data_IF_818586564429
#
_entry.id   IF_818586564429
#
_cell.length_a   1.000
_cell.length_b   1.000
_cell.length_c   1.000
_cell.angle_alpha   90.00
_cell.angle_beta   90.00
_cell.angle_gamma   90.00
#
_symmetry.space_group_name_H-M   'P 1'
#
loop_
_entity.id
_entity.type
_entity.pdbx_description
1 polymer ?
#
# COMPACT_ATOMS: atom_id res chain seq x y z
N UNK A 1 -20.13 -5.10 -22.62
CA UNK A 1 -19.03 -6.28 -22.80
C UNK A 1 -17.97 -6.17 -21.56
N UNK A 2 -17.71 -7.23 -21.29
CA UNK A 2 -16.70 -7.37 -20.19
C UNK A 2 -15.05 -7.29 -20.99
N UNK A 3 -14.27 -6.28 -20.70
CA UNK A 3 -13.35 -5.32 -21.06
C UNK A 3 -12.43 -6.83 -20.50
N UNK A 4 -11.24 -7.58 -21.28
CA UNK A 4 -10.12 -8.46 -20.31
C UNK A 4 -9.20 -8.26 -20.68
N UNK A 5 -8.39 -7.88 -20.14
CA UNK A 5 -7.18 -7.44 -19.92
C UNK A 5 -5.82 -8.45 -19.36
N UNK A 6 -5.13 -8.53 -20.69
CA UNK A 6 -3.84 -9.79 -20.48
C UNK A 6 -2.72 -9.13 -19.69
N UNK A 7 -2.09 -9.58 -18.69
CA UNK A 7 -1.07 -9.29 -17.71
C UNK A 7 0.13 -10.41 -17.98
N UNK A 8 1.02 -9.91 -17.56
CA UNK A 8 2.35 -11.35 -17.67
C UNK A 8 2.96 -11.30 -16.00
N UNK A 9 2.74 -11.91 -15.71
CA UNK A 9 3.70 -12.15 -14.23
C UNK A 9 4.66 -13.53 -14.47
N UNK A 10 5.90 -13.25 -14.13
CA UNK A 10 6.80 -14.13 -13.85
C UNK A 10 6.99 -15.11 -14.99
N UNK A 11 6.97 -14.63 -16.18
CA UNK A 11 7.03 -15.52 -17.55
C UNK A 11 5.16 -16.19 -17.45
N UNK A 12 4.24 -16.02 -16.48
CA UNK A 12 2.76 -16.51 -17.32
C UNK A 12 2.20 -15.42 -17.14
N UNK A 13 1.45 -15.80 -18.53
CA UNK A 13 -0.08 -14.81 -18.85
C UNK A 13 -1.13 -14.96 -18.01
N UNK A 14 -1.87 -13.99 -17.69
CA UNK A 14 -3.55 -14.21 -17.35
C UNK A 14 -4.41 -12.96 -17.51
N UNK A 15 -5.60 -13.83 -17.57
CA UNK A 15 -6.75 -12.25 -17.88
C UNK A 15 -7.23 -12.39 -16.87
N UNK A 16 -7.20 -10.61 -16.56
CA UNK A 16 -7.85 -10.48 -15.37
C UNK A 16 -9.13 -9.78 -16.41
N UNK A 17 -10.19 -9.42 -15.70
CA UNK A 17 -11.34 -9.15 -16.23
C UNK A 17 -11.31 -7.78 -15.38
N UNK A 18 -11.11 -6.97 -16.52
CA UNK A 18 -11.22 -5.45 -16.13
C UNK A 18 -12.36 -4.90 -14.99
N UNK A 19 -12.32 -4.63 -13.65
CA UNK A 19 -12.77 -4.44 -12.82
C UNK A 19 -12.27 -2.80 -12.92
N UNK A 20 -13.27 -2.09 -12.57
CA UNK A 20 -13.48 -0.01 -12.45
C UNK A 20 -11.85 0.36 -11.60
N UNK A 21 -11.07 -0.58 -11.27
CA UNK A 21 -10.29 0.22 -10.41
C UNK A 21 -9.19 1.11 -10.84
N UNK A 22 -9.25 2.42 -10.19
CA UNK A 22 -8.65 3.67 -10.40
C UNK A 22 -6.75 3.16 -10.73
N UNK A 23 -6.12 1.85 -10.42
CA UNK A 23 -5.12 1.46 -10.22
C UNK A 23 -4.87 0.89 -11.59
N UNK A 24 -4.32 0.67 -12.37
CA UNK A 24 -3.57 -0.07 -13.88
C UNK A 24 -2.89 -1.70 -13.47
N UNK A 25 -4.10 -2.11 -14.01
CA UNK A 25 -3.49 -3.89 -14.09
C UNK A 25 -2.10 -4.13 -13.96
N UNK A 26 -1.80 -3.85 -15.43
CA UNK A 26 -0.26 -3.81 -15.72
C UNK A 26 1.09 -3.16 -14.70
N UNK A 27 0.90 -1.87 -13.90
CA UNK A 27 1.61 -1.64 -13.02
C UNK A 27 1.45 -2.36 -11.71
N UNK A 28 0.58 -3.03 -11.34
CA UNK A 28 0.34 -4.29 -10.61
C UNK A 28 0.92 -5.36 -10.73
N UNK A 29 0.83 -5.72 -12.41
CA UNK A 29 1.59 -7.03 -12.76
C UNK A 29 2.97 -6.64 -12.49
N UNK A 30 3.77 -5.19 -13.13
CA UNK A 30 4.98 -5.28 -13.05
C UNK A 30 5.45 -5.12 -11.52
N UNK A 31 4.76 -4.30 -10.50
CA UNK A 31 5.28 -4.78 -9.44
C UNK A 31 5.69 -5.82 -8.64
N UNK A 32 4.84 -6.87 -8.82
CA UNK A 32 4.77 -8.58 -8.35
C UNK A 32 5.80 -8.96 -8.97
N UNK A 33 5.82 -8.65 -10.26
CA UNK A 33 6.91 -9.06 -11.04
C UNK A 33 8.46 -8.54 -10.93
N UNK A 34 8.62 -7.80 -10.33
CA UNK A 34 9.52 -6.86 -9.70
C UNK A 34 10.32 -7.56 -8.47
N UNK A 35 9.46 -7.74 -7.28
CA UNK A 35 9.67 -8.12 -6.52
C UNK A 35 9.75 -9.65 -6.30
N UNK A 36 9.07 -10.30 -7.06
CA UNK A 36 9.50 -11.79 -7.52
C UNK A 36 10.70 -12.30 -7.85
N UNK A 37 11.17 -10.89 -8.75
CA UNK A 37 12.34 -11.27 -9.04
C UNK A 37 13.83 -10.99 -8.01
N UNK A 38 13.36 -9.72 -7.23
CA UNK A 38 13.98 -9.42 -5.98
C UNK A 38 14.58 -10.39 -5.35
N UNK A 39 13.16 -11.06 -5.41
CA UNK A 39 13.16 -11.86 -3.91
C UNK A 39 14.52 -13.98 -4.42
N UNK A 40 13.97 -13.67 -5.90
CA UNK A 40 15.22 -14.67 -6.36
C UNK A 40 16.46 -14.60 -6.02
N UNK A 41 16.88 -13.27 -6.63
CA UNK A 41 18.29 -12.90 -6.51
C UNK A 41 18.70 -12.89 -4.99
N UNK A 42 18.06 -12.56 -4.01
CA UNK A 42 18.65 -12.10 -2.24
C UNK A 42 18.03 -13.73 -2.13
N UNK A 43 17.38 -14.87 -2.20
CA UNK A 43 17.05 -16.17 -1.57
C UNK A 43 17.96 -17.17 -2.37
N UNK A 44 17.95 -16.93 -3.70
CA UNK A 44 18.10 -18.25 -4.50
C UNK A 44 17.21 -18.56 -4.75
N UNK A 45 17.53 -20.25 -5.70
CA UNK A 45 16.46 -20.86 -6.50
C UNK A 45 15.42 -21.69 -5.08
N UNK A 46 14.40 -21.28 -5.79
CA UNK A 46 12.97 -21.78 -4.98
C UNK A 46 12.08 -22.47 -5.98
N UNK A 47 10.67 -23.19 -5.50
CA UNK A 47 9.74 -23.20 -6.40
C UNK A 47 9.23 -21.89 -6.87
N UNK A 48 8.51 -21.72 -8.18
CA UNK A 48 7.39 -20.29 -8.29
C UNK A 48 6.40 -20.18 -7.30
N UNK A 49 5.84 -21.23 -6.68
CA UNK A 49 5.00 -21.18 -5.67
C UNK A 49 5.06 -20.74 -4.43
N UNK A 50 6.50 -21.55 -4.28
CA UNK A 50 6.66 -20.53 -3.02
C UNK A 50 6.77 -19.23 -2.96
N UNK A 51 8.00 -18.85 -3.81
CA UNK A 51 8.29 -17.48 -4.57
C UNK A 51 7.09 -16.40 -4.79
N UNK A 52 5.94 -17.14 -5.07
CA UNK A 52 4.88 -16.36 -5.18
C UNK A 52 4.24 -15.91 -3.99
N UNK A 53 3.73 -16.60 -3.15
CA UNK A 53 3.33 -16.99 -1.71
C UNK A 53 4.41 -15.89 -0.92
N UNK A 54 5.92 -16.13 -0.69
CA UNK A 54 6.46 -14.94 -0.35
C UNK A 54 6.42 -13.52 -0.72
N UNK A 55 6.14 -13.81 -2.30
CA UNK A 55 6.10 -12.51 -2.54
C UNK A 55 4.57 -11.53 -2.20
N UNK A 56 3.83 -12.40 -2.17
CA UNK A 56 2.56 -12.37 -1.77
C UNK A 56 2.33 -11.69 -0.18
N UNK A 57 3.16 -12.49 0.60
CA UNK A 57 3.36 -12.08 2.01
C UNK A 57 4.33 -10.76 2.52
N UNK A 58 5.16 -10.35 1.88
CA UNK A 58 6.03 -9.59 1.71
C UNK A 58 5.24 -8.27 1.34
N UNK A 59 4.38 -8.13 0.38
CA UNK A 59 4.00 -7.06 -0.12
C UNK A 59 2.36 -7.04 0.85
N UNK A 60 1.80 -8.03 1.54
CA UNK A 60 0.79 -7.69 2.44
C UNK A 60 1.19 -7.22 3.78
N UNK A 61 2.73 -7.43 4.24
CA UNK A 61 3.35 -6.71 5.19
C UNK A 61 3.52 -5.04 5.02
N UNK A 62 4.08 -4.90 3.78
CA UNK A 62 4.43 -3.35 3.82
C UNK A 62 3.33 -2.69 3.81
N UNK A 63 1.61 -3.55 3.24
CA UNK A 63 0.29 -3.07 3.03
C UNK A 63 0.01 -2.19 4.24
N UNK A 64 0.21 -3.61 5.15
CA UNK A 64 -0.13 -3.39 6.78
C UNK A 64 0.59 -2.36 7.26
N UNK A 65 1.97 -2.27 7.06
CA UNK A 65 2.63 -1.03 7.81
C UNK A 65 2.64 -0.04 7.75
N UNK A 66 2.27 0.43 6.38
CA UNK A 66 1.88 1.46 5.68
C UNK A 66 0.67 2.28 6.24
N UNK A 67 -0.38 1.79 6.48
CA UNK A 67 -1.39 1.56 7.23
C UNK A 67 -1.63 1.82 8.27
N UNK A 68 -1.00 1.29 9.30
CA UNK A 68 -0.15 1.61 10.59
C UNK A 68 0.24 2.73 10.63
N UNK A 69 1.10 3.29 9.71
CA UNK A 69 1.85 4.43 9.76
C UNK A 69 0.94 5.55 9.59
N UNK A 70 0.23 5.31 8.44
CA UNK A 70 -1.21 6.37 8.49
C UNK A 70 -1.74 6.85 9.47
N UNK A 71 -2.47 5.45 10.04
CA UNK A 71 -3.24 5.89 11.10
C UNK A 71 -2.62 6.47 12.36
N UNK A 72 -1.10 6.38 12.13
CA UNK A 72 -0.52 7.02 13.23
C UNK A 72 -0.23 8.38 13.04
N UNK A 73 -0.22 8.74 11.41
CA UNK A 73 0.26 10.25 11.46
C UNK A 73 -1.06 10.64 11.25
N UNK A 74 -2.70 10.08 11.04
CA UNK A 74 -3.72 10.72 11.45
C UNK A 74 -3.84 10.98 12.39
N UNK A 75 -3.73 10.60 13.74
CA UNK A 75 -3.48 10.22 15.33
C UNK A 75 -2.71 11.51 15.58
N UNK A 76 -1.73 11.83 15.35
CA UNK A 76 -0.88 13.04 15.45
C UNK A 76 -1.19 14.13 15.08
N UNK A 77 -1.79 14.19 14.19
CA UNK A 77 -2.28 15.52 13.27
C UNK A 77 -4.13 15.77 13.98
N UNK A 78 -4.11 14.87 14.37
CA UNK A 78 -5.89 15.20 14.92
C UNK A 78 -5.31 15.74 16.59
N UNK A 79 -4.30 15.55 17.46
CA UNK A 79 -4.00 16.13 18.28
C UNK A 79 -3.15 17.02 18.25
N UNK A 80 -2.76 17.32 17.55
CA UNK A 80 -1.68 18.51 17.55
C UNK A 80 -2.88 19.85 17.20
N UNK A 81 -4.07 19.24 15.91
CA UNK A 81 -4.71 20.38 15.35
C UNK A 81 -5.80 20.55 17.29
N UNK A 82 -5.97 19.58 18.14
CA UNK A 82 -6.83 19.85 19.37
C UNK A 82 -5.97 20.37 20.39
N UNK A 83 -4.53 20.36 20.28
CA UNK A 83 -3.74 21.58 21.17
C UNK A 83 -3.57 22.98 20.83
N UNK A 84 -3.83 22.93 19.33
CA UNK A 84 -4.14 24.13 18.91
C UNK A 84 -5.12 24.98 19.27
N UNK A 85 -6.30 24.22 19.12
CA UNK A 85 -7.91 25.34 19.68
C UNK A 85 -7.67 25.59 20.94
N UNK A 86 -7.24 24.59 21.69
CA UNK A 86 -7.49 25.02 23.16
C UNK A 86 -5.62 25.54 23.71
N UNK A 87 -5.54 26.26 22.69
CA UNK A 87 -4.68 27.44 22.65
C UNK A 87 -5.10 28.58 22.51
N UNK A 88 -5.43 28.25 21.19
CA UNK A 88 -7.07 29.92 20.81
C UNK A 88 -7.89 29.89 22.00
N UNK A 89 -8.52 28.66 22.13
CA UNK A 89 -9.40 28.98 23.67
C UNK A 89 -8.96 29.90 24.59
N UNK A 90 -7.66 29.53 25.03
CA UNK A 90 -7.32 30.10 26.45
C UNK A 90 -6.85 31.36 26.24
N UNK A 91 -6.31 31.74 24.71
CA UNK A 91 -5.90 32.57 24.68
C UNK A 91 -7.04 34.12 24.35
N UNK A 92 -8.46 33.48 23.88
CA UNK A 92 -9.38 34.29 23.56
C UNK A 92 -10.16 34.84 24.82
N UNK A 93 -9.94 33.35 26.27
CA UNK A 93 -10.25 33.13 27.43
C UNK A 93 -9.82 34.63 28.03
N UNK A 94 -8.29 34.95 27.65
CA UNK A 94 -7.56 36.13 28.48
C UNK A 94 -7.64 37.04 28.11
N UNK A 95 -8.54 37.41 26.44
CA UNK A 95 -8.54 38.75 26.08
C UNK A 95 -10.27 39.30 26.55
N UNK A 96 -11.10 38.87 27.11
CA UNK A 96 -12.42 38.80 27.27
C UNK A 96 -12.42 38.90 28.58
N UNK A 97 -11.28 39.30 29.17
CA UNK A 97 -11.09 39.67 30.87
C UNK A 97 -10.71 40.88 31.03
#
# INVERSE_FOLDING_TARGET
>A
MTNSKKIQIYGKTYSLKSSSSEVDAEEVAAYVDSRMKELVAARGKTSTLDLAILTALNIAQELMELRIQSGAKEEAEQNKLQQLVEALDKELQHIEK
#
